data_IF_088340680061
#
_entry.id   IF_088340680061
#
_cell.length_a   1.000
_cell.length_b   1.000
_cell.length_c   1.000
_cell.angle_alpha   90.00
_cell.angle_beta   90.00
_cell.angle_gamma   90.00
#
_symmetry.space_group_name_H-M   'P 1'
#
loop_
_entity.id
_entity.type
_entity.pdbx_description
1 polymer ?
#
# COMPACT_ATOMS: atom_id res chain seq x y z
N UNK A 1 24.60 -5.51 -3.72
CA UNK A 1 23.97 -4.66 -3.34
C UNK A 1 23.82 -3.36 -2.99
N UNK A 2 24.40 -2.52 -3.65
CA UNK A 2 24.66 -0.74 -3.08
C UNK A 2 23.55 0.32 -3.37
N UNK A 3 23.36 0.36 -2.05
CA UNK A 3 22.07 1.25 -2.01
C UNK A 3 22.37 2.41 -2.55
N UNK A 4 22.24 2.64 -3.88
CA UNK A 4 22.45 4.23 -4.54
C UNK A 4 21.49 5.07 -3.38
N UNK A 5 22.71 6.20 -3.62
CA UNK A 5 22.14 6.97 -2.51
C UNK A 5 21.45 7.96 -2.81
N UNK A 6 20.87 8.05 -4.44
CA UNK A 6 19.69 8.42 -4.95
C UNK A 6 18.31 7.72 -4.93
N UNK A 7 18.09 6.36 -4.45
CA UNK A 7 17.43 5.36 -4.35
C UNK A 7 16.81 5.12 -2.65
N UNK A 8 17.79 5.69 -1.75
CA UNK A 8 17.54 5.86 -0.59
C UNK A 8 16.75 7.14 -0.36
N UNK A 9 17.05 8.65 -1.36
CA UNK A 9 16.53 9.87 -0.93
C UNK A 9 15.06 9.55 -1.61
N UNK A 10 14.73 8.93 -3.15
CA UNK A 10 13.75 8.41 -3.03
C UNK A 10 12.86 8.15 -2.76
N UNK A 11 12.91 7.07 -1.52
CA UNK A 11 12.46 6.41 -0.89
C UNK A 11 12.31 7.46 0.73
N UNK A 12 12.86 8.11 0.61
CA UNK A 12 12.14 8.83 2.22
C UNK A 12 11.64 10.16 1.63
N UNK A 13 11.55 10.32 0.51
CA UNK A 13 11.02 11.60 -0.35
C UNK A 13 9.54 10.75 -0.42
N UNK A 14 9.18 9.88 -0.77
CA UNK A 14 7.75 8.95 -0.38
C UNK A 14 7.26 8.37 0.30
N UNK A 15 8.23 8.57 1.56
CA UNK A 15 7.41 8.18 3.32
C UNK A 15 7.15 9.23 3.65
N UNK A 16 8.01 10.76 3.22
CA UNK A 16 7.47 12.10 3.51
C UNK A 16 6.22 12.81 2.89
N UNK A 17 6.25 12.60 1.23
CA UNK A 17 4.96 12.68 0.73
C UNK A 17 3.57 11.78 0.76
N UNK A 18 3.79 10.57 1.39
CA UNK A 18 2.71 10.03 2.30
C UNK A 18 2.55 10.49 3.19
N UNK A 19 3.05 10.89 4.12
CA UNK A 19 2.90 10.95 5.75
C UNK A 19 2.32 12.66 5.34
N UNK A 20 2.47 13.57 4.49
CA UNK A 20 2.41 14.89 4.33
C UNK A 20 0.86 14.81 3.99
N UNK A 21 0.79 14.39 2.64
CA UNK A 21 -0.87 13.94 2.37
C UNK A 21 -1.78 12.92 3.30
N UNK A 22 -1.24 12.27 3.92
CA UNK A 22 -1.97 11.94 5.02
C UNK A 22 -2.43 12.72 6.55
N UNK A 23 -1.88 13.65 6.25
CA UNK A 23 -2.02 14.52 7.49
C UNK A 23 -3.15 15.75 6.81
N UNK A 24 -2.71 16.61 5.56
CA UNK A 24 -3.34 17.50 4.77
C UNK A 24 -4.43 17.14 4.11
N UNK A 25 -4.80 15.82 3.76
CA UNK A 25 -6.32 15.26 3.49
C UNK A 25 -7.12 15.52 4.22
N UNK A 26 -6.85 15.41 6.01
CA UNK A 26 -7.44 15.88 7.12
C UNK A 26 -7.74 17.56 6.92
N UNK A 27 -6.96 18.10 6.66
CA UNK A 27 -8.08 19.66 6.49
C UNK A 27 -8.95 19.72 5.12
N UNK A 28 -8.61 18.87 4.66
CA UNK A 28 -9.54 19.28 2.88
C UNK A 28 -11.04 19.12 3.19
N UNK A 29 -12.18 19.91 2.26
CA UNK A 29 -13.19 19.50 2.77
C UNK A 29 -13.42 18.26 1.66
N UNK A 30 -13.15 17.30 1.54
CA UNK A 30 -13.20 15.65 0.87
C UNK A 30 -14.79 15.88 0.17
N UNK A 31 -15.29 14.82 -0.77
CA UNK A 31 -16.36 14.46 -1.13
C UNK A 31 -16.52 13.44 0.08
N UNK A 32 -18.09 13.10 0.43
CA UNK A 32 -18.40 11.82 0.94
C UNK A 32 -18.09 10.31 0.40
N UNK A 33 -17.70 9.60 0.64
CA UNK A 33 -17.97 8.36 0.22
C UNK A 33 -16.64 7.77 -0.52
N UNK A 34 -17.33 6.56 -1.75
CA UNK A 34 -16.11 6.61 -3.06
C UNK A 34 -15.74 7.74 -3.54
N UNK A 35 -16.25 9.17 -3.90
CA UNK A 35 -15.82 9.72 -4.91
C UNK A 35 -14.48 10.25 -4.85
N UNK A 36 -14.15 10.45 -3.17
CA UNK A 36 -12.93 10.89 -2.96
C UNK A 36 -11.10 10.33 -3.05
N UNK A 37 -11.94 9.07 -3.40
CA UNK A 37 -10.71 7.79 -3.35
C UNK A 37 -11.20 7.88 -4.58
N UNK A 38 -11.46 7.81 -5.38
CA UNK A 38 -11.79 7.67 -7.08
C UNK A 38 -11.12 8.82 -7.68
N UNK A 39 -11.60 10.06 -7.01
CA UNK A 39 -10.44 11.34 -7.61
C UNK A 39 -9.17 11.26 -7.59
N UNK A 40 -8.72 10.67 -6.22
CA UNK A 40 -7.18 10.50 -6.03
C UNK A 40 -7.04 8.99 -6.66
N UNK A 41 -7.22 8.18 -6.95
CA UNK A 41 -6.78 7.14 -8.02
C UNK A 41 -6.89 7.81 -9.28
N UNK A 42 -7.64 8.40 -10.15
CA UNK A 42 -7.52 9.21 -11.16
C UNK A 42 -6.75 10.13 -11.66
N UNK A 43 -6.21 10.92 -10.82
CA UNK A 43 -5.42 11.71 -10.32
C UNK A 43 -4.05 11.13 -10.34
N UNK A 44 -3.96 10.56 -9.70
CA UNK A 44 -2.62 9.64 -9.22
C UNK A 44 -2.14 8.65 -10.29
N UNK A 45 -3.41 8.32 -11.18
CA UNK A 45 -3.29 7.64 -12.66
C UNK A 45 -2.67 8.28 -13.56
N UNK A 46 -3.45 9.54 -13.66
CA UNK A 46 -2.55 10.46 -15.01
C UNK A 46 -1.79 10.89 -14.50
N UNK A 47 -1.34 11.28 -13.61
CA UNK A 47 0.21 11.63 -13.05
C UNK A 47 1.13 10.78 -12.80
N UNK A 48 0.74 9.39 -13.21
CA UNK A 48 1.66 8.26 -13.33
C UNK A 48 1.77 8.20 -14.30
N UNK A 49 0.97 8.23 -15.29
CA UNK A 49 0.94 8.07 -16.64
C UNK A 49 1.63 9.21 -17.53
N UNK A 50 1.74 10.48 -17.04
CA UNK A 50 2.67 11.37 -17.54
C UNK A 50 3.93 11.69 -17.18
N UNK A 51 4.38 11.10 -15.90
CA UNK A 51 5.54 10.39 -15.22
C UNK A 51 6.21 9.69 -16.47
N UNK A 52 5.24 8.89 -16.73
CA UNK A 52 5.83 7.55 -17.75
C UNK A 52 6.26 7.84 -19.39
N UNK A 53 5.47 8.59 -19.56
CA UNK A 53 5.63 9.72 -21.02
C UNK A 53 6.81 10.40 -20.94
N UNK A 54 6.95 10.80 -19.83
CA UNK A 54 8.33 12.04 -19.27
C UNK A 54 9.51 11.23 -19.19
N UNK A 55 9.59 10.16 -18.90
CA UNK A 55 10.50 8.75 -18.67
C UNK A 55 11.01 8.00 -19.50
N UNK A 56 10.15 8.49 -20.97
CA UNK A 56 10.28 7.45 -21.68
C UNK A 56 10.20 6.33 -22.16
N UNK A 57 9.21 6.01 -20.84
CA UNK A 57 9.14 4.15 -20.74
C UNK A 57 7.97 3.48 -22.12
N UNK A 58 8.59 3.08 -22.76
CA UNK A 58 7.38 2.55 -23.68
C UNK A 58 7.13 1.04 -23.45
N UNK A 59 5.81 0.53 -23.74
CA UNK A 59 5.57 -0.26 -23.89
C UNK A 59 6.51 -1.66 -24.78
N UNK A 60 7.35 -2.62 -24.38
CA UNK A 60 8.42 -2.77 -25.28
C UNK A 60 7.83 -4.12 -26.01
N UNK A 61 6.94 -5.02 -25.06
CA UNK A 61 5.66 -5.74 -25.59
C UNK A 61 4.27 -5.69 -25.04
N UNK A 62 2.95 -5.94 -25.93
CA UNK A 62 2.08 -6.28 -25.35
C UNK A 62 1.91 -7.15 -24.40
N UNK A 63 1.15 -6.59 -22.87
CA UNK A 63 0.96 -7.97 -22.30
C UNK A 63 0.36 -9.17 -22.58
N UNK A 64 0.99 -10.30 -22.40
CA UNK A 64 0.18 -10.87 -22.60
C UNK A 64 -1.37 -11.61 -22.06
N UNK A 65 -2.09 -12.30 -22.29
CA UNK A 65 -3.05 -12.54 -21.48
C UNK A 65 -2.81 -12.63 -19.84
N UNK A 66 -2.01 -13.23 -19.25
CA UNK A 66 -1.57 -13.27 -18.11
C UNK A 66 -1.45 -11.85 -17.40
N UNK A 67 -0.61 -10.79 -18.00
CA UNK A 67 -0.51 -9.39 -17.24
C UNK A 67 -1.89 -8.50 -17.58
N UNK A 68 -2.53 -8.81 -18.79
CA UNK A 68 -4.08 -8.25 -18.27
C UNK A 68 -5.30 -8.95 -17.57
N UNK A 69 -4.91 -10.05 -17.00
CA UNK A 69 -5.55 -10.87 -15.87
C UNK A 69 -5.35 -10.14 -14.71
N UNK A 70 -3.66 -10.03 -14.43
CA UNK A 70 -3.10 -9.11 -13.17
C UNK A 70 -3.69 -8.35 -13.21
N UNK A 71 -3.90 -7.87 -14.23
CA UNK A 71 -4.00 -6.17 -14.13
C UNK A 71 -5.86 -5.92 -13.69
N UNK A 72 -6.19 -6.88 -13.94
CA UNK A 72 -8.13 -6.54 -14.07
C UNK A 72 -7.77 -7.54 -12.22
N UNK A 73 -7.23 -8.34 -11.82
CA UNK A 73 -7.31 -8.75 -10.63
C UNK A 73 -6.95 -7.77 -9.87
N UNK A 74 -5.78 -6.53 -10.07
CA UNK A 74 -5.93 -5.64 -8.86
C UNK A 74 -6.88 -4.86 -9.04
N UNK A 75 -7.41 -4.57 -10.49
CA UNK A 75 -8.73 -3.60 -10.56
C UNK A 75 -9.75 -3.52 -9.53
N UNK A 76 -10.05 -5.17 -9.45
CA UNK A 76 -11.19 -5.97 -8.66
C UNK A 76 -11.08 -5.76 -7.54
N UNK A 77 -10.04 -7.04 -7.30
CA UNK A 77 -9.71 -7.30 -5.52
C UNK A 77 -8.22 -5.82 -5.28
N UNK A 78 -7.46 -5.58 -5.56
CA UNK A 78 -6.74 -4.89 -5.01
C UNK A 78 -7.03 -3.33 -4.55
N UNK A 79 -8.11 -3.15 -5.64
CA UNK A 79 -8.96 -1.25 -5.82
C UNK A 79 -10.25 -1.84 -5.58
N UNK A 80 -11.51 -1.98 -6.33
CA UNK A 80 -12.88 -1.78 -5.81
C UNK A 80 -12.95 -2.82 -4.63
N UNK A 81 -12.96 -3.72 -4.37
CA UNK A 81 -12.97 -4.38 -3.07
C UNK A 81 -12.52 -4.14 -1.75
N UNK A 82 -11.29 -3.96 -2.16
CA UNK A 82 -10.34 -3.18 -1.00
C UNK A 82 -10.79 -1.84 -0.26
N UNK A 83 -11.06 -0.88 -1.24
CA UNK A 83 -11.13 0.38 -0.78
C UNK A 83 -12.81 0.85 -0.64
N UNK A 84 -13.76 -0.24 -1.18
CA UNK A 84 -14.98 -0.67 -0.91
C UNK A 84 -15.32 -0.90 0.65
N UNK A 85 -14.10 -1.72 1.05
CA UNK A 85 -13.76 -2.42 2.60
C UNK A 85 -13.32 -1.32 3.26
N UNK A 86 -12.31 -0.69 2.75
CA UNK A 86 -12.02 0.26 3.51
C UNK A 86 -12.86 1.41 4.33
N UNK A 87 -13.76 1.78 3.02
CA UNK A 87 -14.49 2.73 3.63
C UNK A 87 -15.49 2.70 4.22
N UNK A 88 -15.98 0.72 4.17
CA UNK A 88 -17.10 1.12 4.59
C UNK A 88 -17.00 0.46 6.28
N UNK A 89 -15.87 0.42 6.77
CA UNK A 89 -14.70 0.15 7.89
C UNK A 89 -14.96 1.50 8.40
N UNK A 90 -14.12 2.57 7.86
CA UNK A 90 -14.11 3.75 7.96
C UNK A 90 -15.59 4.46 8.71
N UNK A 91 -16.01 3.76 8.25
CA UNK A 91 -17.83 4.85 8.10
C UNK A 91 -18.28 3.52 9.54
N UNK A 92 -17.83 2.82 10.20
CA UNK A 92 -18.40 1.88 11.13
C UNK A 92 -17.55 1.73 12.39
N UNK A 93 -15.88 2.07 12.15
CA UNK A 93 -15.26 1.58 13.64
C UNK A 93 -14.31 2.78 13.49
N UNK A 94 -13.23 3.36 14.60
CA UNK A 94 -12.43 4.10 14.41
C UNK A 94 -11.74 4.30 13.42
N UNK A 95 -10.88 5.20 12.98
CA UNK A 95 -10.05 5.22 12.13
C UNK A 95 -8.36 4.57 12.35
N UNK A 96 -8.47 4.46 14.00
CA UNK A 96 -7.16 3.43 14.67
C UNK A 96 -7.31 2.16 14.19
N UNK A 97 -8.58 1.82 14.24
CA UNK A 97 -8.60 0.20 13.45
C UNK A 97 -8.72 0.35 12.14
N UNK A 98 -8.94 1.33 11.73
CA UNK A 98 -8.87 1.38 9.73
C UNK A 98 -7.48 0.77 9.88
N UNK A 99 -6.10 1.69 10.32
CA UNK A 99 -5.20 1.87 10.34
C UNK A 99 -4.41 0.68 10.70
N UNK A 100 -4.84 -0.37 11.55
CA UNK A 100 -4.45 -1.50 11.90
C UNK A 100 -4.40 -2.30 10.33
N UNK A 101 -4.73 -2.84 9.81
CA UNK A 101 -4.52 -2.93 8.58
C UNK A 101 -2.87 -3.28 7.78
N UNK A 102 -2.75 -2.02 8.32
CA UNK A 102 -0.87 -1.88 7.52
C UNK A 102 -0.18 -3.00 8.74
N UNK A 103 -0.40 -2.93 9.80
CA UNK A 103 0.18 -4.10 10.33
C UNK A 103 0.19 -5.67 10.27
N UNK A 104 -1.15 -5.60 9.62
CA UNK A 104 -1.24 -7.21 9.09
C UNK A 104 -0.33 -7.34 7.62
N UNK A 105 -0.36 -6.62 7.06
CA UNK A 105 -0.08 -6.67 5.48
C UNK A 105 1.26 -7.36 5.75
N UNK A 106 2.29 -7.06 6.63
CA UNK A 106 3.89 -7.67 6.48
C UNK A 106 3.57 -8.95 6.52
N UNK A 107 3.00 -9.54 7.73
CA UNK A 107 2.54 -10.94 7.53
C UNK A 107 1.76 -11.60 6.63
N UNK A 108 0.99 -11.00 5.99
CA UNK A 108 0.12 -11.67 4.69
C UNK A 108 1.28 -11.63 3.59
N UNK A 109 1.71 -10.82 3.39
CA UNK A 109 2.64 -10.65 2.63
C UNK A 109 3.72 -11.75 2.40
N UNK A 110 4.49 -12.33 3.55
CA UNK A 110 5.48 -13.40 3.75
C UNK A 110 4.66 -14.93 3.44
N UNK A 111 3.03 -15.06 4.22
CA UNK A 111 2.90 -15.93 4.08
C UNK A 111 2.19 -16.34 3.00
N UNK A 112 1.98 -15.77 2.00
CA UNK A 112 1.83 -15.37 0.08
C UNK A 112 2.66 -15.95 -0.26
N UNK A 113 3.70 -15.34 -0.18
CA UNK A 113 5.41 -15.53 -1.08
C UNK A 113 5.77 -17.05 -0.10
N UNK A 114 5.87 -17.44 0.70
CA UNK A 114 6.15 -18.79 1.37
C UNK A 114 5.45 -19.76 0.62
N UNK A 115 3.74 -19.60 0.17
CA UNK A 115 2.90 -20.70 -0.04
C UNK A 115 2.87 -20.45 -1.53
N UNK A 116 2.47 -19.73 -2.11
CA UNK A 116 2.27 -19.06 -3.50
C UNK A 116 3.39 -19.21 -4.44
N UNK A 117 4.48 -18.74 -3.98
CA UNK A 117 5.90 -17.95 -4.57
C UNK A 117 6.65 -19.37 -4.14
N UNK A 118 6.40 -19.91 -3.04
CA UNK A 118 7.49 -21.17 -2.76
C UNK A 118 8.64 -20.20 -2.20
N UNK A 119 8.60 -18.87 -1.85
CA UNK A 119 9.60 -18.63 -1.47
C UNK A 119 10.57 -19.41 -0.37
N UNK A 120 12.00 -19.76 0.53
CA UNK A 120 12.14 -20.02 1.49
C UNK A 120 12.83 -19.24 2.54
N UNK A 121 11.86 -18.74 3.65
CA UNK A 121 12.36 -18.32 4.89
C UNK A 121 13.58 -18.29 5.34
N UNK A 122 14.85 -18.21 5.04
CA UNK A 122 16.05 -17.93 5.72
C UNK A 122 15.80 -17.33 7.63
N UNK A 123 16.87 -17.60 8.14
CA UNK A 123 17.14 -17.24 9.70
C UNK A 123 17.03 -15.65 9.96
N UNK A 124 17.61 -15.12 8.50
CA UNK A 124 18.09 -13.95 8.63
C UNK A 124 16.23 -13.14 8.15
N UNK A 125 15.40 -13.61 7.91
CA UNK A 125 14.65 -12.79 7.12
C UNK A 125 13.43 -13.50 8.13
N UNK A 126 13.35 -14.51 8.60
CA UNK A 126 12.49 -14.99 9.73
C UNK A 126 13.08 -13.94 11.65
N UNK A 127 14.36 -13.25 11.78
CA UNK A 127 14.37 -12.49 12.63
C UNK A 127 13.53 -10.72 12.11
N UNK A 128 13.85 -10.40 10.72
CA UNK A 128 13.43 -9.21 10.23
C UNK A 128 11.46 -9.58 10.68
N UNK A 129 11.18 -10.40 10.09
CA UNK A 129 9.75 -10.88 10.33
C UNK A 129 9.61 -10.50 11.66
N UNK A 130 10.01 -11.18 12.85
CA UNK A 130 9.99 -11.19 14.07
C UNK A 130 9.98 -9.68 14.43
N UNK A 131 11.07 -8.92 14.37
CA UNK A 131 11.33 -7.57 14.62
C UNK A 131 10.03 -6.42 13.87
N UNK A 132 9.64 -6.93 12.86
CA UNK A 132 8.75 -5.81 12.36
C UNK A 132 7.26 -6.25 12.84
N UNK A 133 6.92 -7.58 13.09
CA UNK A 133 5.38 -7.45 13.73
C UNK A 133 5.61 -7.48 15.31
N UNK A 134 7.10 -7.26 16.24
CA UNK A 134 7.18 -7.40 17.09
C UNK A 134 6.26 -5.71 17.60
N UNK A 135 7.50 -4.68 16.12
CA UNK A 135 6.84 -3.24 16.84
C UNK A 135 5.62 -3.09 16.24
N UNK A 136 4.83 -3.43 15.53
CA UNK A 136 3.39 -3.38 14.81
C UNK A 136 2.62 -3.39 16.01
N UNK A 137 3.25 -4.67 16.97
CA UNK A 137 2.33 -5.33 18.04
C UNK A 137 2.70 -4.20 19.42
N UNK A 138 4.50 -3.57 19.05
CA UNK A 138 3.87 -2.10 20.54
C UNK A 138 3.53 -1.01 20.25
N UNK A 139 3.48 -1.01 19.05
CA UNK A 139 2.65 0.06 18.60
C UNK A 139 1.16 0.25 18.67
N UNK A 140 0.46 -0.99 18.38
CA UNK A 140 -0.86 -1.12 18.94
C UNK A 140 -1.66 -1.45 19.89
N UNK A 141 -0.71 -2.37 20.84
CA UNK A 141 -0.47 -2.69 22.47
C UNK A 141 -1.62 -1.16 22.72
N UNK A 142 -1.01 0.12 23.09
CA UNK A 142 -1.52 1.16 23.53
C UNK A 142 -2.77 1.72 23.21
N UNK A 143 -2.73 1.49 21.41
CA UNK A 143 -4.50 1.79 20.99
C UNK A 143 -5.60 1.00 21.52
N UNK A 144 -4.90 -0.69 21.81
CA UNK A 144 -6.08 -1.21 22.30
C UNK A 144 -6.57 -1.04 23.79
N UNK A 145 -5.48 -0.93 24.75
CA UNK A 145 -5.86 -0.67 25.86
C UNK A 145 -6.45 1.04 26.00
N UNK A 146 -6.53 1.77 25.14
CA UNK A 146 -7.46 3.42 25.21
C UNK A 146 -8.96 2.81 24.38
N UNK A 147 -9.56 0.98 24.83
CA UNK A 147 -11.15 0.62 24.49
C UNK A 147 -11.67 0.68 25.66
#
# INVERSE_FOLDING_TARGET
MSATPLGAAVILLAAAAWAFGSIWSRYLPLPRGAMASAVEMLVAGAALLGASYLSGERLQHWPALGGWLALGYLVVFGSLIAFSAYLYLLGRVRPAAATSYAYVNPVVAVLLGTLFVGERIGPAEMLAMLVIVGAVVLIGLPQWRRR
#
